data_IF_924302186400
#
_entry.id   IF_924302186400
#
_cell.length_a   1.000
_cell.length_b   1.000
_cell.length_c   1.000
_cell.angle_alpha   90.00
_cell.angle_beta   90.00
_cell.angle_gamma   90.00
#
_symmetry.space_group_name_H-M   'P 1'
#
loop_
_entity.id
_entity.type
_entity.pdbx_description
1 polymer ?
#
# COMPACT_ATOMS: atom_id res chain seq x y z
N UNK A 1 2.81 11.99 14.69
CA UNK A 1 1.98 12.25 13.46
C UNK A 1 2.62 10.85 12.94
N UNK A 2 3.89 11.04 11.82
CA UNK A 2 4.50 9.61 11.41
C UNK A 2 4.51 8.58 11.53
N UNK A 3 4.68 8.08 13.07
CA UNK A 3 4.48 6.93 13.59
C UNK A 3 3.11 6.50 13.59
N UNK A 4 2.07 6.87 13.90
CA UNK A 4 0.56 7.34 14.16
C UNK A 4 0.07 6.60 12.70
N UNK A 5 0.99 7.62 11.70
CA UNK A 5 0.31 7.09 10.34
C UNK A 5 1.23 5.94 9.73
N UNK A 6 2.07 5.52 10.09
CA UNK A 6 2.52 4.32 9.92
C UNK A 6 2.19 2.72 10.28
N UNK A 7 1.70 2.99 12.08
CA UNK A 7 0.46 2.06 12.28
C UNK A 7 -0.60 1.68 11.85
N UNK A 8 -1.40 2.98 11.11
CA UNK A 8 -2.99 2.90 10.82
C UNK A 8 -2.16 2.29 9.15
N UNK A 9 -1.26 2.35 8.32
CA UNK A 9 -1.49 2.08 7.27
C UNK A 9 -0.73 0.04 7.17
N UNK A 10 -0.13 0.09 8.51
CA UNK A 10 -0.45 -1.37 9.12
C UNK A 10 -1.37 -2.22 9.46
N UNK A 11 -2.35 -1.51 10.07
CA UNK A 11 -3.50 -1.97 10.41
C UNK A 11 -4.94 -2.06 9.17
N UNK A 12 -4.66 -1.03 8.47
CA UNK A 12 -4.79 -0.72 6.83
C UNK A 12 -4.84 -2.48 5.99
N UNK A 13 -3.43 -2.87 6.30
CA UNK A 13 -3.13 -3.88 5.53
C UNK A 13 -3.61 -5.09 6.13
N UNK A 14 -3.89 -5.05 7.68
CA UNK A 14 -4.26 -6.66 8.77
C UNK A 14 -5.86 -6.22 8.10
N UNK A 15 -6.57 -5.52 8.23
CA UNK A 15 -7.92 -5.31 7.53
C UNK A 15 -7.98 -5.97 6.54
N UNK A 16 -7.14 -5.72 5.69
CA UNK A 16 -7.67 -5.67 4.18
C UNK A 16 -7.44 -7.70 3.83
N UNK A 17 -6.60 -8.25 4.80
CA UNK A 17 -6.55 -9.17 4.90
C UNK A 17 -8.01 -10.17 5.47
N UNK A 18 -8.36 -9.73 6.10
CA UNK A 18 -9.91 -9.76 6.74
C UNK A 18 -11.43 -9.53 6.00
N UNK A 19 -11.12 -9.00 5.13
CA UNK A 19 -12.03 -7.63 4.38
C UNK A 19 -12.29 -9.29 2.98
N UNK A 20 -13.83 -9.69 3.19
CA UNK A 20 -13.87 -10.84 2.03
C UNK A 20 -14.08 -9.89 1.04
N UNK A 21 -14.85 -11.19 -0.07
CA UNK A 21 -14.77 -10.33 -1.71
C UNK A 21 -15.66 -11.26 -2.28
N UNK A 22 -16.79 -10.81 -3.12
CA UNK A 22 -17.90 -11.22 -3.93
C UNK A 22 -17.08 -11.69 -5.21
N UNK A 23 -17.08 -13.47 -5.07
CA UNK A 23 -16.96 -13.94 -6.83
C UNK A 23 -17.99 -14.04 -6.85
N UNK A 24 -18.54 -14.35 -8.28
CA UNK A 24 -19.31 -14.78 -9.11
C UNK A 24 -20.92 -14.75 -8.37
N UNK A 25 -21.45 -13.75 -7.50
CA UNK A 25 -21.99 -13.24 -7.01
C UNK A 25 -22.18 -13.88 -5.25
N UNK A 26 -20.89 -14.60 -4.69
CA UNK A 26 -20.82 -15.39 -3.52
C UNK A 26 -20.41 -14.79 -3.10
N UNK A 27 -20.35 -14.54 -1.62
CA UNK A 27 -19.40 -13.69 -0.57
C UNK A 27 -18.55 -14.64 0.39
N UNK A 28 -17.67 -14.74 -0.17
CA UNK A 28 -15.97 -15.50 0.56
C UNK A 28 -15.40 -14.90 1.50
N UNK A 29 -16.22 -15.49 2.77
CA UNK A 29 -15.33 -15.22 4.17
C UNK A 29 -13.95 -15.84 4.69
N UNK A 30 -13.90 -16.98 3.40
CA UNK A 30 -12.34 -18.10 3.69
C UNK A 30 -10.93 -17.11 3.77
N UNK A 31 -10.65 -17.18 5.13
CA UNK A 31 -9.28 -16.59 5.16
C UNK A 31 -7.98 -16.65 4.07
N UNK A 32 -7.98 -17.78 4.02
CA UNK A 32 -7.13 -18.72 3.22
C UNK A 32 -7.16 -18.03 1.55
N UNK A 33 -8.33 -17.86 1.16
CA UNK A 33 -9.18 -17.33 -0.27
C UNK A 33 -8.48 -16.41 -0.09
N UNK A 34 -9.14 -15.39 0.81
CA UNK A 34 -8.77 -14.10 1.14
C UNK A 34 -7.57 -13.68 0.91
N UNK A 35 -6.52 -14.16 1.44
CA UNK A 35 -5.29 -14.21 2.22
C UNK A 35 -4.60 -14.29 1.13
N UNK A 36 -4.24 -15.51 0.35
CA UNK A 36 -4.08 -15.62 -1.29
C UNK A 36 -4.08 -14.77 -2.54
N UNK A 37 -5.68 -14.38 -2.18
CA UNK A 37 -5.82 -13.34 -3.41
C UNK A 37 -5.04 -11.90 -3.36
N UNK A 38 -5.03 -11.58 -2.13
CA UNK A 38 -4.59 -10.36 -1.63
C UNK A 38 -3.10 -10.59 -1.80
N UNK A 39 -2.16 -11.61 -1.38
CA UNK A 39 -0.85 -11.82 -1.86
C UNK A 39 -0.88 -11.76 -3.12
N UNK A 40 -1.33 -12.05 -3.55
CA UNK A 40 -1.00 -12.45 -5.55
C UNK A 40 -1.08 -11.23 -5.86
N UNK A 41 -2.01 -10.14 -5.80
CA UNK A 41 -2.27 -8.61 -5.96
C UNK A 41 -1.91 -7.57 -5.45
N UNK A 42 -2.53 -7.11 -4.35
CA UNK A 42 -2.41 -5.62 -3.94
C UNK A 42 -1.02 -5.73 -2.71
N UNK A 43 -0.96 -6.90 -1.69
CA UNK A 43 -0.84 -6.84 -0.84
C UNK A 43 1.00 -6.11 -1.30
N UNK A 44 1.64 -6.53 -2.00
CA UNK A 44 3.35 -6.08 -2.42
C UNK A 44 3.09 -4.69 -2.79
N UNK A 45 1.98 -3.96 -3.47
CA UNK A 45 1.70 -2.23 -3.74
C UNK A 45 1.36 -2.06 -2.62
N UNK A 46 0.72 -2.46 -1.45
CA UNK A 46 0.26 -1.65 -0.03
C UNK A 46 1.32 -1.71 0.91
N UNK A 47 2.14 -2.63 1.12
CA UNK A 47 3.58 -3.46 1.68
C UNK A 47 4.60 -2.13 1.15
N UNK A 48 5.28 -2.44 0.22
CA UNK A 48 6.24 -1.29 -0.64
C UNK A 48 5.36 0.79 0.08
N UNK A 49 4.08 0.46 -0.32
CA UNK A 49 3.50 1.91 -0.27
C UNK A 49 3.73 2.11 1.32
N UNK A 50 3.54 1.36 2.30
CA UNK A 50 3.69 1.45 3.83
C UNK A 50 4.96 2.02 4.54
N UNK A 51 6.02 1.91 3.50
CA UNK A 51 7.50 1.51 4.39
C UNK A 51 7.61 3.32 4.19
N UNK A 52 8.41 3.42 5.36
CA UNK A 52 9.02 4.99 5.27
C UNK A 52 10.22 5.21 5.13
N UNK A 53 10.25 5.27 3.75
CA UNK A 53 11.55 4.90 2.64
C UNK A 53 12.58 6.06 3.06
N UNK A 54 11.54 7.27 3.13
CA UNK A 54 12.26 8.38 3.89
C UNK A 54 13.34 8.75 5.25
N UNK A 55 12.23 7.93 5.89
CA UNK A 55 13.58 7.81 7.09
C UNK A 55 14.69 7.10 7.36
N UNK A 56 14.37 5.75 6.34
CA UNK A 56 15.22 4.50 5.89
C UNK A 56 16.70 5.38 5.10
N UNK A 57 16.80 6.42 4.79
CA UNK A 57 17.15 7.18 3.49
C UNK A 57 18.01 8.25 4.48
N UNK A 58 17.23 8.71 5.69
CA UNK A 58 17.91 9.81 6.52
C UNK A 58 18.61 9.20 7.80
N UNK A 59 18.57 7.68 8.20
CA UNK A 59 19.37 7.13 9.12
C UNK A 59 20.60 6.30 8.32
N UNK A 60 20.75 6.65 7.33
CA UNK A 60 22.01 5.52 6.46
C UNK A 60 22.57 7.17 6.81
N UNK A 61 24.34 6.75 7.33
CA UNK A 61 25.12 7.44 7.23
C UNK A 61 25.49 8.37 6.16
N UNK A 62 25.71 9.34 5.70
CA UNK A 62 26.37 10.02 4.73
C UNK A 62 27.46 9.62 4.45
N UNK A 63 27.77 8.58 3.75
CA UNK A 63 28.42 8.09 3.24
C UNK A 63 28.94 8.93 2.00
N UNK A 64 29.42 9.87 2.04
CA UNK A 64 30.34 11.00 0.89
C UNK A 64 30.75 10.24 0.39
N UNK A 65 30.65 9.01 -0.71
CA UNK A 65 31.75 8.46 -1.82
C UNK A 65 30.66 7.43 -2.55
N UNK A 66 29.48 7.41 -2.86
CA UNK A 66 28.47 6.77 -3.65
C UNK A 66 28.01 7.02 -4.87
N UNK A 67 28.42 7.47 -6.21
CA UNK A 67 27.82 7.03 -7.42
C UNK A 67 26.48 8.04 -7.64
N UNK A 68 26.29 9.04 -8.49
CA UNK A 68 25.01 9.53 -9.65
C UNK A 68 24.01 9.00 -9.23
N UNK A 69 23.86 7.65 -9.12
CA UNK A 69 22.52 6.56 -8.60
C UNK A 69 22.27 6.80 -7.68
N UNK A 70 22.39 7.46 -6.29
CA UNK A 70 21.88 7.45 -5.40
C UNK A 70 20.88 8.40 -4.93
N UNK A 71 21.33 9.80 -5.92
CA UNK A 71 20.67 10.85 -5.59
C UNK A 71 19.29 10.67 -6.62
N UNK A 72 18.87 9.91 -7.72
CA UNK A 72 17.71 9.51 -7.72
C UNK A 72 16.74 8.73 -6.91
N UNK A 73 17.22 8.30 -5.58
CA UNK A 73 16.52 7.67 -4.67
C UNK A 73 15.75 8.63 -4.09
N UNK A 74 15.86 9.73 -3.42
CA UNK A 74 14.73 10.56 -3.31
C UNK A 74 13.80 11.04 -3.78
N UNK A 75 14.23 11.06 -5.66
CA UNK A 75 13.17 11.20 -6.58
C UNK A 75 12.50 9.80 -6.48
N UNK A 76 12.76 8.82 -6.54
CA UNK A 76 11.76 7.24 -6.92
C UNK A 76 11.04 7.23 -4.97
N UNK A 77 11.54 7.99 -3.70
CA UNK A 77 10.37 8.31 -2.52
C UNK A 77 9.87 8.61 -2.71
N UNK A 78 10.09 10.33 -3.72
CA UNK A 78 8.58 10.77 -4.08
C UNK A 78 7.54 10.40 -4.92
N UNK A 79 7.93 9.84 -6.24
CA UNK A 79 7.18 8.61 -6.80
C UNK A 79 6.48 7.72 -6.12
N UNK A 80 7.43 6.88 -5.18
CA UNK A 80 6.12 6.05 -3.72
C UNK A 80 5.15 6.69 -3.12
N UNK A 81 5.36 8.05 -3.02
CA UNK A 81 4.40 9.28 -1.94
C UNK A 81 3.08 8.87 -3.19
N UNK A 82 3.01 9.01 -4.58
CA UNK A 82 2.20 9.22 -5.50
C UNK A 82 1.76 7.61 -5.47
N UNK A 83 2.06 6.61 -5.19
CA UNK A 83 1.60 5.17 -5.08
C UNK A 83 1.01 4.80 -4.26
N UNK A 84 0.91 6.00 -2.92
CA UNK A 84 -0.06 5.75 -2.05
C UNK A 84 -1.11 6.76 -2.40
N UNK A 85 -1.53 7.44 -3.27
CA UNK A 85 -2.48 7.89 -3.77
C UNK A 85 -2.88 7.16 -4.69
N UNK A 86 -2.79 6.14 -5.31
CA UNK A 86 -3.34 5.17 -6.04
C UNK A 86 -4.62 4.29 -5.12
N UNK A 87 -4.36 4.20 -3.65
CA UNK A 87 -5.15 3.82 -2.63
C UNK A 87 -6.41 4.98 -2.74
N UNK A 88 -6.17 5.71 -3.22
CA UNK A 88 -7.22 7.25 -3.00
C UNK A 88 -8.83 6.48 -4.38
N UNK A 89 -7.79 6.02 -5.54
CA UNK A 89 -8.50 5.72 -6.61
C UNK A 89 -9.22 4.03 -6.73
N UNK A 90 -8.84 3.39 -5.46
CA UNK A 90 -9.40 2.66 -4.95
C UNK A 90 -10.97 2.81 -4.50
N UNK A 91 -10.74 3.82 -3.36
CA UNK A 91 -11.35 4.08 -2.77
C UNK A 91 -13.02 4.48 -3.93
N UNK A 92 -12.70 5.46 -4.63
CA UNK A 92 -13.34 6.13 -6.17
C UNK A 92 -13.48 5.01 -6.36
N UNK A 93 -12.85 3.60 -7.28
CA UNK A 93 -13.94 2.50 -7.62
C UNK A 93 -15.14 1.98 -6.44
N UNK A 94 -14.69 1.61 -5.49
CA UNK A 94 -15.48 1.37 -4.53
C UNK A 94 -16.64 2.24 -4.61
N UNK A 95 -16.68 3.28 -4.41
CA UNK A 95 -17.46 4.65 -4.27
C UNK A 95 -18.56 4.35 -5.56
N UNK A 96 -17.60 4.66 -6.57
CA UNK A 96 -18.59 3.54 -8.16
C UNK A 96 -19.26 2.64 -7.67
N UNK A 97 -18.39 1.30 -7.27
CA UNK A 97 -19.27 0.47 -7.77
C UNK A 97 -20.72 0.87 -7.06
N UNK A 98 -20.49 0.72 -5.44
CA UNK A 98 -21.97 1.22 -4.98
C UNK A 98 -22.43 2.00 -5.17
N UNK A 99 -22.83 3.39 -6.06
CA UNK A 99 -23.32 4.05 -6.66
C UNK A 99 -24.01 3.31 -7.88
N UNK A 100 -23.06 2.42 -8.50
CA UNK A 100 -23.30 1.48 -9.57
C UNK A 100 -24.48 0.69 -9.51
N UNK A 101 -25.25 0.13 -8.27
CA UNK A 101 -25.99 -0.59 -7.54
C UNK A 101 -27.22 0.18 -6.72
N UNK A 102 -27.05 1.16 -6.69
CA UNK A 102 -28.05 2.17 -7.14
C UNK A 102 -29.16 1.72 -8.08
#
# INVERSE_FOLDING_TARGET
LNLIVDIFFMIDIVFAFHTGFIRESQFITDKSEIAKRYLSGWFWIDLITSIPFGRIAAALPDSSSTNSSLAMLPRLLRFMKIARMFKLLRVLKLVKMMSNWE
#
